data_IF_046815477828
#
_entry.id   IF_046815477828
#
_cell.length_a   1.000
_cell.length_b   1.000
_cell.length_c   1.000
_cell.angle_alpha   90.00
_cell.angle_beta   90.00
_cell.angle_gamma   90.00
#
_symmetry.space_group_name_H-M   'P 1'
#
loop_
_entity.id
_entity.type
_entity.pdbx_description
1 polymer ?
#
# COMPACT_ATOMS: atom_id res chain seq x y z
N UNK A 1 5.86 5.19 -20.81
CA UNK A 1 5.86 4.29 -20.09
C UNK A 1 6.93 4.47 -19.03
N UNK A 2 7.20 5.43 -17.83
CA UNK A 2 7.92 5.60 -16.89
C UNK A 2 7.85 4.67 -15.88
N UNK A 3 8.57 2.96 -15.58
CA UNK A 3 8.06 2.35 -14.59
C UNK A 3 9.05 3.21 -13.32
N UNK A 4 9.01 3.47 -12.39
CA UNK A 4 9.71 4.18 -10.97
C UNK A 4 10.04 2.90 -10.15
N UNK A 5 10.66 2.44 -10.06
CA UNK A 5 11.21 0.69 -9.25
C UNK A 5 12.35 1.42 -8.52
N UNK A 6 12.27 1.72 -7.12
CA UNK A 6 13.47 2.09 -6.81
C UNK A 6 13.73 1.47 -5.21
N UNK A 7 14.44 0.37 -4.85
CA UNK A 7 14.80 -0.32 -3.70
C UNK A 7 15.20 1.32 -3.16
N UNK A 8 14.97 1.35 -1.70
CA UNK A 8 15.54 2.29 -0.87
C UNK A 8 15.32 3.67 -0.89
N UNK A 9 13.91 4.10 -0.72
CA UNK A 9 13.48 5.25 0.33
C UNK A 9 12.22 5.26 0.08
N UNK A 10 11.05 5.68 1.45
CA UNK A 10 9.59 6.08 1.28
C UNK A 10 9.62 7.36 0.84
N UNK A 11 9.35 7.59 -0.78
CA UNK A 11 8.76 8.54 -1.17
C UNK A 11 7.43 8.82 -0.64
N UNK A 12 6.24 8.00 -0.63
CA UNK A 12 5.42 8.32 0.50
C UNK A 12 5.31 8.53 1.78
N UNK A 13 6.31 8.64 2.26
CA UNK A 13 5.76 8.68 3.73
C UNK A 13 7.28 9.63 4.84
N UNK A 14 8.49 10.18 3.82
CA UNK A 14 9.17 10.61 4.27
C UNK A 14 8.54 12.59 4.48
N UNK A 15 9.11 12.73 5.89
CA UNK A 15 8.22 13.98 6.37
C UNK A 15 8.75 15.54 5.93
N UNK A 16 8.14 16.02 5.08
CA UNK A 16 8.17 18.02 5.16
C UNK A 16 9.05 17.74 3.52
N UNK A 17 9.98 16.91 3.24
CA UNK A 17 10.04 16.73 1.37
C UNK A 17 9.41 15.30 0.44
N UNK A 18 9.06 14.78 0.98
CA UNK A 18 8.30 13.57 0.32
C UNK A 18 6.40 14.34 -0.23
N UNK A 19 5.85 15.07 0.90
CA UNK A 19 4.32 16.07 0.67
C UNK A 19 4.86 16.65 -0.27
N UNK A 20 5.82 17.77 -0.27
CA UNK A 20 6.21 18.86 -1.58
C UNK A 20 6.37 17.74 -2.52
N UNK A 21 7.25 16.68 -2.77
CA UNK A 21 7.53 16.07 -4.22
C UNK A 21 6.34 15.58 -5.02
N UNK A 22 5.15 14.77 -3.71
CA UNK A 22 3.75 14.11 -3.99
C UNK A 22 3.28 15.31 -4.88
N UNK A 23 3.48 16.91 -3.84
CA UNK A 23 2.51 18.03 -4.52
C UNK A 23 3.67 18.34 -5.97
N UNK A 24 4.53 18.57 -6.12
CA UNK A 24 5.23 18.65 -7.09
C UNK A 24 5.11 17.89 -8.57
N UNK A 25 4.80 16.49 -7.96
CA UNK A 25 4.39 15.20 -9.44
C UNK A 25 3.23 15.45 -9.60
N UNK A 26 2.50 15.95 -8.69
CA UNK A 26 0.63 15.84 -9.41
C UNK A 26 0.75 16.87 -9.86
N UNK A 27 1.78 18.19 -9.74
CA UNK A 27 1.36 19.52 -10.30
C UNK A 27 2.07 19.40 -11.54
N UNK A 28 2.83 19.00 -11.75
CA UNK A 28 4.12 18.53 -13.26
C UNK A 28 3.62 17.82 -13.85
N UNK A 29 2.75 16.75 -13.54
CA UNK A 29 2.94 15.28 -14.44
C UNK A 29 1.30 15.43 -14.07
N UNK A 30 0.51 14.08 -14.79
CA UNK A 30 -1.18 13.88 -14.67
C UNK A 30 -0.77 12.51 -14.28
N UNK A 31 -0.65 12.14 -12.56
CA UNK A 31 -0.46 11.01 -12.38
C UNK A 31 -2.69 10.21 -11.90
N UNK A 32 -2.19 9.52 -12.92
CA UNK A 32 -3.59 9.12 -13.57
C UNK A 32 -4.22 7.27 -12.71
N UNK A 33 -2.90 6.86 -12.46
CA UNK A 33 -3.60 5.69 -12.09
C UNK A 33 -2.30 5.11 -10.85
N UNK A 34 -2.16 4.51 -9.70
CA UNK A 34 -1.86 3.73 -8.42
C UNK A 34 -2.16 2.40 -8.48
N UNK A 35 -1.12 1.63 -8.93
CA UNK A 35 -1.50 0.08 -8.48
C UNK A 35 -0.72 -0.37 -7.23
N UNK A 36 -1.76 -0.83 -5.91
CA UNK A 36 -0.72 -0.83 -4.73
C UNK A 36 -0.36 -2.48 -5.17
N UNK A 37 1.05 -3.05 -5.31
CA UNK A 37 1.18 -4.18 -5.40
C UNK A 37 1.45 -5.22 -3.93
N UNK A 38 1.27 -6.86 -4.21
CA UNK A 38 1.11 -7.42 -2.61
C UNK A 38 2.51 -7.33 -1.78
N UNK A 39 2.42 -7.73 -0.99
CA UNK A 39 4.00 -8.27 -0.21
C UNK A 39 4.66 -9.67 -0.51
N UNK A 40 5.69 -9.85 -0.07
CA UNK A 40 6.57 -10.99 -0.38
C UNK A 40 6.98 -11.04 -1.91
N UNK A 41 6.79 -10.19 -2.51
CA UNK A 41 6.86 -9.87 -4.57
C UNK A 41 8.61 -9.82 -4.60
N UNK A 42 9.31 -9.17 -3.39
CA UNK A 42 10.83 -8.52 -3.85
C UNK A 42 11.31 -9.64 -2.30
N UNK A 43 12.74 -9.19 -2.89
CA UNK A 43 14.03 -10.00 -1.92
C UNK A 43 13.49 -9.81 -0.44
N UNK A 44 13.89 -8.47 -0.07
CA UNK A 44 13.08 -7.72 0.76
C UNK A 44 11.85 -8.34 1.89
N UNK A 45 11.71 -8.90 2.93
CA UNK A 45 10.48 -9.14 3.29
C UNK A 45 9.44 -7.73 4.11
N UNK A 46 8.51 -8.06 3.78
CA UNK A 46 8.10 -6.86 4.72
C UNK A 46 7.59 -5.12 4.00
N UNK A 47 8.33 -5.37 2.47
CA UNK A 47 8.40 -3.99 1.70
C UNK A 47 6.89 -4.00 1.39
N UNK A 48 6.34 -2.80 1.33
CA UNK A 48 5.02 -1.99 0.81
C UNK A 48 5.61 -1.92 -0.45
N UNK A 49 5.11 -1.79 -1.67
CA UNK A 49 5.68 -1.28 -2.48
C UNK A 49 4.63 -1.16 -3.83
N UNK A 50 4.31 0.18 -4.74
CA UNK A 50 3.13 0.45 -5.41
C UNK A 50 3.94 1.24 -6.53
N UNK A 51 2.81 0.58 -8.20
CA UNK A 51 3.43 1.61 -9.24
C UNK A 51 2.65 3.01 -9.72
N UNK A 52 3.31 3.83 -9.82
CA UNK A 52 2.86 5.24 -10.29
C UNK A 52 2.71 5.17 -11.87
N UNK A 53 1.32 5.43 -12.21
CA UNK A 53 1.33 5.64 -13.59
C UNK A 53 1.26 7.02 -13.68
N UNK A 54 2.04 7.63 -14.34
CA UNK A 54 1.39 9.13 -14.69
C UNK A 54 2.27 9.82 -16.61
N UNK A 55 1.76 10.71 -16.95
CA UNK A 55 2.32 11.19 -18.38
C UNK A 55 2.79 12.48 -17.72
N UNK A 56 3.84 12.96 -18.66
CA UNK A 56 4.37 14.62 -18.04
C UNK A 56 3.08 15.83 -18.69
N UNK A 57 2.86 16.51 -17.49
CA UNK A 57 1.70 17.74 -18.48
C UNK A 57 2.49 18.61 -19.46
N UNK A 58 1.36 19.50 -19.35
CA UNK A 58 1.47 20.17 -20.49
C UNK A 58 1.75 21.74 -19.74
N UNK A 59 1.56 22.24 -18.21
CA UNK A 59 1.18 22.87 -17.87
C UNK A 59 2.49 22.54 -16.87
N UNK A 60 2.86 23.99 -15.69
CA UNK A 60 3.05 23.60 -14.69
C UNK A 60 2.70 23.73 -13.26
N UNK A 61 1.45 23.47 -13.46
CA UNK A 61 0.93 23.51 -12.44
C UNK A 61 -0.68 22.72 -12.38
N UNK A 62 -1.34 22.10 -11.80
CA UNK A 62 -2.92 21.21 -11.79
C UNK A 62 -2.96 20.28 -13.22
N UNK A 63 -2.02 19.65 -13.25
CA UNK A 63 -2.19 18.55 -14.43
C UNK A 63 -2.48 17.07 -13.88
N UNK A 64 -2.98 16.62 -12.93
CA UNK A 64 -3.64 15.91 -11.95
C UNK A 64 -4.81 16.36 -11.55
N UNK A 65 -6.06 15.91 -12.51
CA UNK A 65 -7.26 16.27 -11.58
C UNK A 65 -7.94 15.22 -11.09
N UNK A 66 -7.95 13.22 -11.17
CA UNK A 66 -8.45 12.48 -10.63
C UNK A 66 -6.95 11.47 -10.96
N UNK A 67 -7.50 10.70 -9.16
CA UNK A 67 -6.27 9.39 -9.62
C UNK A 67 -7.31 8.45 -9.07
N UNK A 68 -6.58 7.29 -10.31
CA UNK A 68 -7.66 5.68 -9.95
C UNK A 68 -6.12 4.99 -9.09
N UNK A 69 -7.30 4.31 -7.76
CA UNK A 69 -5.57 3.85 -7.23
C UNK A 69 -6.76 1.93 -7.15
N UNK A 70 -5.60 1.27 -7.66
CA UNK A 70 -6.25 -0.45 -7.89
C UNK A 70 -5.37 -0.72 -6.41
N UNK A 71 -5.97 -1.48 -5.85
CA UNK A 71 -5.63 -3.03 -4.31
C UNK A 71 -5.37 -4.23 -4.41
N UNK A 72 -4.24 -4.05 -5.02
CA UNK A 72 -3.33 -5.62 -5.21
C UNK A 72 -2.85 -6.13 -4.12
N UNK A 73 -3.25 -5.57 -2.70
CA UNK A 73 -2.80 -5.68 -1.64
C UNK A 73 -3.43 -6.62 -0.61
N UNK A 74 -4.54 -6.10 -0.47
CA UNK A 74 -5.34 -6.14 0.95
C UNK A 74 -6.07 -7.58 0.32
N UNK A 75 -6.05 -8.76 1.37
CA UNK A 75 -6.83 -9.86 1.09
C UNK A 75 -6.03 -10.72 0.48
N UNK A 76 -5.04 -10.60 -0.34
CA UNK A 76 -4.01 -11.41 -0.72
C UNK A 76 -3.25 -12.59 -0.39
N UNK A 77 -3.20 -13.67 -0.77
CA UNK A 77 -2.14 -14.87 -0.50
C UNK A 77 -0.74 -14.32 -0.29
N UNK A 78 -0.28 -14.56 0.48
CA UNK A 78 1.73 -14.62 0.91
C UNK A 78 2.26 -14.81 -0.51
N UNK A 79 2.72 -13.99 -1.66
CA UNK A 79 3.74 -14.41 -2.69
C UNK A 79 5.41 -14.55 -1.75
N UNK A 80 5.90 -15.43 -2.62
CA UNK A 80 6.84 -15.68 -2.57
C UNK A 80 7.53 -17.16 -3.47
N UNK A 81 8.60 -17.95 -3.32
CA UNK A 81 8.99 -18.70 -4.27
C UNK A 81 8.26 -19.82 -4.47
N UNK A 82 7.09 -20.08 -3.09
CA UNK A 82 6.37 -21.39 -3.38
C UNK A 82 5.36 -20.72 -4.10
N UNK A 83 4.85 -19.55 -4.10
CA UNK A 83 3.41 -18.82 -4.53
C UNK A 83 4.08 -18.03 -5.64
N UNK A 84 4.06 -18.14 -6.71
CA UNK A 84 5.03 -16.95 -7.79
C UNK A 84 3.57 -15.55 -7.92
N UNK A 85 4.14 -14.26 -7.80
CA UNK A 85 2.84 -13.35 -8.08
C UNK A 85 3.06 -13.54 -9.95
N UNK A 86 2.34 -13.92 -10.52
CA UNK A 86 1.84 -14.51 -11.95
C UNK A 86 1.45 -13.14 -12.59
N UNK A 87 1.39 -13.63 -14.09
CA UNK A 87 0.34 -12.49 -14.90
C UNK A 87 -1.40 -12.13 -14.51
N UNK A 88 -1.67 -13.44 -14.04
CA UNK A 88 -3.09 -13.55 -14.16
C UNK A 88 -3.83 -12.73 -12.66
N UNK A 89 -3.00 -12.74 -12.15
CA UNK A 89 -3.39 -11.60 -10.89
C UNK A 89 -3.31 -10.22 -11.31
N UNK A 90 -2.76 -10.00 -12.50
CA UNK A 90 -3.55 -7.93 -12.97
C UNK A 90 -4.32 -8.41 -13.59
N UNK A 91 -4.75 -9.27 -14.16
CA UNK A 91 -6.05 -9.12 -14.93
C UNK A 91 -6.70 -8.32 -15.22
N UNK A 92 -7.97 -8.59 -13.29
CA UNK A 92 -8.79 -7.42 -13.40
C UNK A 92 -8.10 -6.18 -13.34
N UNK A 93 -7.54 -5.86 -13.13
CA UNK A 93 -6.17 -4.48 -13.52
C UNK A 93 -5.79 -3.70 -14.46
N UNK A 94 -5.80 -4.77 -15.51
CA UNK A 94 -5.45 -4.41 -16.40
C UNK A 94 -6.69 -4.03 -17.56
N UNK A 95 -7.84 -5.01 -17.01
CA UNK A 95 -9.70 -4.78 -17.65
C UNK A 95 -9.99 -3.32 -17.25
N UNK A 96 -9.51 -3.28 -15.73
CA UNK A 96 -9.96 -2.04 -15.24
C UNK A 96 -8.87 -0.84 -15.43
N UNK A 97 -7.19 -0.68 -16.19
CA UNK A 97 -6.85 0.26 -16.60
C UNK A 97 -7.37 0.91 -17.96
N UNK A 98 -8.17 -0.23 -18.83
CA UNK A 98 -8.53 0.30 -20.06
C UNK A 98 -7.57 1.22 -20.93
N UNK A 99 -6.54 0.61 -20.51
CA UNK A 99 -5.61 1.34 -21.48
C UNK A 99 -6.06 2.29 -22.90
N UNK A 100 -6.39 1.46 -23.58
CA UNK A 100 -7.39 2.24 -25.17
C UNK A 100 -7.91 3.23 -25.16
N UNK A 101 -8.84 3.23 -23.74
CA UNK A 101 -9.34 4.52 -23.73
C UNK A 101 -10.00 4.46 -22.19
N UNK A 102 -9.43 5.54 -21.76
CA UNK A 102 -9.50 5.96 -20.06
C UNK A 102 -10.78 6.64 -19.52
N UNK A 103 -11.89 6.98 -20.69
CA UNK A 103 -13.00 7.54 -20.45
C UNK A 103 -13.94 6.07 -20.09
N UNK A 104 -13.62 4.76 -20.67
CA UNK A 104 -14.14 3.71 -20.24
C UNK A 104 -14.42 3.17 -18.58
N UNK A 105 -13.55 3.91 -17.96
CA UNK A 105 -12.68 3.28 -16.34
C UNK A 105 -14.33 3.80 -16.17
N UNK A 106 -14.40 3.04 -15.11
CA UNK A 106 -15.26 2.29 -13.89
C UNK A 106 -14.77 1.65 -12.69
N UNK A 107 -15.25 2.56 -11.84
CA UNK A 107 -14.98 2.41 -10.58
C UNK A 107 -15.82 0.34 -10.00
N UNK A 108 -14.43 -0.60 -9.68
CA UNK A 108 -15.52 -1.58 -8.89
C UNK A 108 -15.66 -1.58 -7.25
N UNK A 109 -15.06 -0.66 -6.88
CA UNK A 109 -15.82 0.16 -5.67
C UNK A 109 -17.02 0.76 -5.82
N UNK A 110 -18.29 0.43 -4.42
CA UNK A 110 -19.13 1.28 -4.52
C UNK A 110 -19.79 0.90 -2.97
N UNK A 111 -20.63 1.40 -2.53
CA UNK A 111 -21.25 1.64 -1.57
C UNK A 111 -21.95 -0.01 -1.37
N UNK A 112 -22.78 -0.64 -1.99
CA UNK A 112 -23.00 -1.77 -2.23
C UNK A 112 -22.00 -2.96 -2.61
N UNK A 113 -20.38 -2.39 -3.20
CA UNK A 113 -19.57 -3.36 -3.42
C UNK A 113 -18.26 -2.89 -2.79
N UNK A 114 -18.16 -2.94 -1.56
CA UNK A 114 -17.39 -2.29 -0.49
C UNK A 114 -15.86 -3.19 -1.21
N UNK A 115 -15.89 -4.33 -1.59
CA UNK A 115 -14.85 -5.03 -1.63
C UNK A 115 -14.30 -4.45 -3.11
N UNK A 116 -15.00 -3.65 -3.86
CA UNK A 116 -13.90 -3.25 -5.19
C UNK A 116 -12.44 -2.80 -4.93
N UNK A 117 -11.93 -3.36 -5.72
CA UNK A 117 -10.26 -2.96 -5.68
C UNK A 117 -9.74 -1.97 -6.62
N UNK A 118 -11.13 -1.21 -7.32
CA UNK A 118 -10.69 -0.56 -8.67
C UNK A 118 -11.61 0.86 -7.96
N UNK A 119 -10.63 2.19 -7.22
CA UNK A 119 -11.59 3.67 -6.96
C UNK A 119 -11.04 4.74 -7.31
N UNK A 120 -11.43 5.61 -7.64
CA UNK A 120 -11.62 6.93 -8.08
C UNK A 120 -11.59 8.14 -6.94
N UNK A 121 -10.61 8.87 -6.96
CA UNK A 121 -10.29 9.85 -5.86
C UNK A 121 -9.68 11.02 -6.76
N UNK A 122 -10.92 12.28 -6.35
CA UNK A 122 -10.59 13.63 -6.89
C UNK A 122 -9.25 14.18 -6.42
N UNK A 123 -8.64 15.03 -7.08
CA UNK A 123 -7.31 15.90 -6.54
C UNK A 123 -7.60 16.55 -5.38
N UNK A 124 -8.45 17.09 -5.05
CA UNK A 124 -9.16 17.42 -4.01
C UNK A 124 -9.28 16.83 -2.56
N UNK A 125 -9.71 15.82 -2.64
CA UNK A 125 -10.15 14.15 -1.93
C UNK A 125 -8.20 14.20 -1.50
N UNK A 126 -7.53 13.84 -2.43
CA UNK A 126 -6.03 13.78 -2.35
C UNK A 126 -5.34 14.93 -1.45
N UNK A 127 -5.45 15.70 -1.90
CA UNK A 127 -5.18 17.06 -1.15
C UNK A 127 -5.33 17.41 0.00
N UNK A 128 -6.43 17.16 0.62
CA UNK A 128 -6.83 17.03 1.95
C UNK A 128 -6.62 16.49 2.84
N UNK A 129 -5.81 14.93 2.32
CA UNK A 129 -5.40 14.00 3.52
C UNK A 129 -4.19 14.18 3.76
N UNK A 130 -4.07 14.17 5.09
CA UNK A 130 -2.75 14.24 5.95
C UNK A 130 -1.12 13.80 5.17
N UNK A 131 -0.61 15.11 5.05
CA UNK A 131 0.50 15.49 4.84
C UNK A 131 0.43 15.17 2.90
N UNK A 132 -0.82 14.82 2.08
CA UNK A 132 -1.14 14.62 0.88
C UNK A 132 -0.50 13.16 0.73
N UNK A 133 -0.94 12.34 1.53
CA UNK A 133 -1.12 10.72 1.45
C UNK A 133 -1.18 10.12 0.01
N UNK A 134 -0.57 10.13 -0.46
CA UNK A 134 -1.45 8.68 -1.81
C UNK A 134 -1.01 7.26 -1.09
N UNK A 135 -0.67 6.67 0.32
CA UNK A 135 -0.71 5.34 0.69
C UNK A 135 -2.73 5.44 0.75
N UNK A 136 -3.42 5.27 -0.04
CA UNK A 136 -4.63 4.94 0.45
C UNK A 136 -5.52 3.42 0.24
N UNK A 137 -5.98 3.15 1.35
CA UNK A 137 -6.43 2.02 1.31
C UNK A 137 -7.57 2.16 1.70
N UNK A 138 -8.66 0.94 1.59
CA UNK A 138 -10.50 1.23 2.09
C UNK A 138 -10.86 -0.30 2.43
N UNK A 139 -10.00 -1.13 1.55
CA UNK A 139 -10.12 -2.38 2.30
C UNK A 139 -9.66 -2.79 3.15
N UNK A 140 -10.17 -3.69 4.15
CA UNK A 140 -9.64 -4.38 5.59
C UNK A 140 -9.23 -5.11 5.55
N UNK A 141 -7.72 -5.77 5.54
CA UNK A 141 -7.69 -7.17 5.88
C UNK A 141 -8.26 -8.15 6.45
N UNK A 142 -8.69 -9.30 5.76
CA UNK A 142 -9.48 -9.94 6.97
C UNK A 142 -8.36 -10.71 7.32
N UNK A 143 -8.67 -11.32 8.82
CA UNK A 143 -7.97 -11.13 9.62
C UNK A 143 -7.26 -9.51 10.20
N UNK A 144 -7.59 -9.36 11.32
CA UNK A 144 -7.37 -8.35 12.38
C UNK A 144 -5.42 -8.72 12.71
N UNK A 145 -4.98 -7.79 12.33
CA UNK A 145 -3.41 -6.88 12.87
C UNK A 145 -4.47 -6.37 13.89
N UNK A 146 -5.06 -6.48 14.99
CA UNK A 146 -5.88 -5.24 15.82
C UNK A 146 -5.18 -4.35 15.65
N UNK A 147 -5.43 -3.09 15.50
CA UNK A 147 -5.18 -1.75 16.23
C UNK A 147 -4.68 -1.90 17.41
N UNK A 148 -4.21 -2.73 18.13
CA UNK A 148 -3.90 -2.93 19.28
C UNK A 148 -3.51 -1.39 19.96
N UNK A 149 -4.20 -0.99 20.80
CA UNK A 149 -3.81 0.69 21.05
C UNK A 149 -2.53 0.34 22.02
N UNK A 150 -1.71 1.34 22.35
CA UNK A 150 -0.61 1.02 22.33
C UNK A 150 -0.37 0.30 24.02
N UNK A 151 -1.23 0.86 24.92
CA UNK A 151 -1.16 0.33 26.35
C UNK A 151 -1.83 -1.60 26.07
N UNK A 152 -2.17 -1.75 25.59
CA UNK A 152 -2.75 -3.43 25.26
C UNK A 152 -1.88 -3.79 24.39
N UNK A 153 -0.81 -3.03 23.43
CA UNK A 153 0.36 -4.18 23.44
C UNK A 153 1.53 -4.11 24.40
N UNK A 154 1.79 -2.92 24.76
CA UNK A 154 2.75 -3.14 25.69
C UNK A 154 2.55 -4.29 27.19
N UNK A 155 0.85 -4.01 27.58
CA UNK A 155 0.44 -5.65 28.35
C UNK A 155 0.77 -7.10 28.05
N UNK A 156 0.16 -6.87 26.62
CA UNK A 156 0.92 -8.37 25.71
C UNK A 156 2.42 -8.05 25.41
N UNK A 157 3.47 -7.71 25.39
CA UNK A 157 5.09 -7.61 25.54
C UNK A 157 5.16 -7.76 27.09
N UNK A 158 4.66 -6.83 27.85
CA UNK A 158 4.91 -7.48 29.31
C UNK A 158 4.50 -8.98 29.70
N UNK A 159 3.60 -9.38 29.03
CA UNK A 159 3.26 -11.02 29.53
C UNK A 159 3.89 -11.85 28.65
N UNK A 160 4.03 -11.49 27.40
CA UNK A 160 5.03 -12.63 26.67
C UNK A 160 6.24 -12.46 27.05
N UNK A 161 7.30 -11.59 27.95
CA UNK A 161 8.32 -10.95 28.02
C UNK A 161 8.50 -11.82 29.20
N UNK A 162 7.48 -12.10 30.47
CA UNK A 162 7.11 -12.64 31.68
C UNK A 162 6.97 -13.94 31.25
N UNK A 163 6.73 -14.55 30.83
CA UNK A 163 5.99 -15.81 30.19
C UNK A 163 7.55 -16.22 29.25
N UNK A 164 8.38 -15.71 29.12
CA UNK A 164 10.02 -15.86 28.08
C UNK A 164 10.60 -16.49 29.25
N UNK A 165 11.00 -15.37 30.15
CA UNK A 165 11.68 -15.51 31.02
C UNK A 165 11.36 -16.83 32.51
N UNK A 166 10.17 -17.18 32.44
CA UNK A 166 9.72 -18.22 33.07
C UNK A 166 10.73 -19.83 32.56
N UNK A 167 10.04 -19.82 31.24
CA UNK A 167 10.74 -20.37 30.43
C UNK A 167 12.34 -20.62 30.25
N UNK A 168 13.04 -19.55 30.32
CA UNK A 168 14.56 -19.18 30.72
C UNK A 168 15.13 -20.39 31.82
N UNK A 169 14.09 -19.71 33.13
CA UNK A 169 14.66 -20.57 34.42
C UNK A 169 14.24 -21.65 34.33
N UNK A 170 13.25 -22.00 33.76
CA UNK A 170 12.78 -23.80 33.33
C UNK A 170 14.34 -24.60 32.92
N UNK A 171 14.40 -23.66 31.88
CA UNK A 171 15.79 -24.33 31.01
C UNK A 171 17.12 -24.24 31.78
N UNK A 172 17.51 -23.21 32.71
CA UNK A 172 18.10 -22.85 33.14
C UNK A 172 18.68 -23.96 34.50
N UNK A 173 17.33 -24.35 35.36
CA UNK A 173 17.20 -25.26 36.30
C UNK A 173 17.74 -26.47 35.86
N UNK A 174 17.06 -27.34 34.18
CA UNK A 174 17.58 -28.10 33.87
C UNK A 174 19.15 -28.67 33.10
N UNK A 175 19.58 -27.70 32.76
CA UNK A 175 21.36 -27.23 32.51
C UNK A 175 21.99 -27.48 33.67
N UNK A 176 21.59 -27.63 35.24
CA UNK A 176 22.41 -27.70 36.14
C UNK A 176 22.45 -28.84 36.88
N UNK A 177 21.63 -30.02 36.67
CA UNK A 177 22.11 -31.40 36.37
C UNK A 177 22.98 -31.94 35.38
#
# INVERSE_FOLDING_TARGET
MSIILWETLPVLFVDNDGEKIRKDLMDKCNLHTILRLPTGIFYAQGVKTNVLFFTKGKTEKNNTKEVWIYDLRSNMPNFGKTNPLKYEHFQEFIECYCEDDFSKRKETYSAENPQGRWRKYTIEEIMARDKTSLDVSWLKQGEETEDIPLDELLENIEEKATNIMSAVEKLKLMIKD
#
